data_IF_037468769267
#
_entry.id   IF_037468769267
#
_cell.length_a   1.000
_cell.length_b   1.000
_cell.length_c   1.000
_cell.angle_alpha   90.00
_cell.angle_beta   90.00
_cell.angle_gamma   90.00
#
_symmetry.space_group_name_H-M   'P 1'
#
loop_
_entity.id
_entity.type
_entity.pdbx_description
1 polymer ?
#
# COMPACT_ATOMS: atom_id res chain seq x y z
N UNK A 1 8.12 -17.76 27.38
CA UNK A 1 8.60 -16.83 26.73
C UNK A 1 7.44 -16.83 25.76
N UNK A 2 6.49 -16.20 25.38
CA UNK A 2 5.52 -16.24 24.60
C UNK A 2 5.80 -15.80 22.82
N UNK A 3 5.79 -17.44 22.39
CA UNK A 3 6.27 -17.15 20.27
C UNK A 3 5.42 -16.19 20.38
N UNK A 4 4.17 -15.78 20.65
CA UNK A 4 3.14 -14.73 19.73
C UNK A 4 4.19 -13.47 20.05
N UNK A 5 4.94 -12.42 20.69
CA UNK A 5 5.29 -11.85 20.88
C UNK A 5 6.50 -11.69 19.82
N UNK A 6 7.40 -12.28 19.17
CA UNK A 6 7.90 -12.48 18.62
C UNK A 6 8.00 -12.17 17.36
N UNK A 7 6.73 -12.55 16.36
CA UNK A 7 6.16 -12.33 15.62
C UNK A 7 5.50 -11.13 14.77
N UNK A 8 6.35 -9.87 15.44
CA UNK A 8 5.53 -8.67 15.07
C UNK A 8 6.42 -7.90 14.53
N UNK A 9 6.30 -6.85 14.07
CA UNK A 9 7.26 -5.37 13.84
C UNK A 9 8.27 -5.07 14.91
N UNK A 10 9.10 -4.92 15.28
CA UNK A 10 9.71 -4.63 16.63
C UNK A 10 10.17 -3.17 16.22
N UNK A 11 10.81 -2.33 15.39
CA UNK A 11 10.86 -0.63 15.15
C UNK A 11 9.99 -0.10 14.27
N UNK A 12 9.63 0.69 14.24
CA UNK A 12 8.80 1.48 13.37
C UNK A 12 9.39 2.81 13.15
N UNK A 13 9.88 3.18 11.72
CA UNK A 13 10.63 4.68 11.67
C UNK A 13 10.33 5.33 10.23
N UNK A 14 9.55 6.95 10.66
CA UNK A 14 9.14 7.76 10.21
C UNK A 14 10.12 8.50 9.48
N UNK A 15 9.62 8.96 8.38
CA UNK A 15 10.97 10.64 8.00
C UNK A 15 11.08 11.68 8.76
N UNK A 16 11.91 11.63 9.42
CA UNK A 16 11.68 13.13 10.45
C UNK A 16 12.22 14.64 9.62
N UNK A 17 12.21 14.41 8.14
CA UNK A 17 12.96 15.74 7.77
C UNK A 17 11.56 15.63 7.19
N UNK A 18 10.47 15.11 7.11
CA UNK A 18 9.18 15.44 5.98
C UNK A 18 8.02 16.08 6.79
N UNK A 19 7.36 16.58 6.01
CA UNK A 19 6.54 17.64 6.66
C UNK A 19 5.07 16.10 7.42
N UNK A 20 4.09 16.37 8.34
CA UNK A 20 3.19 15.16 8.66
C UNK A 20 3.90 13.96 9.63
N UNK A 21 5.03 14.16 9.96
CA UNK A 21 6.06 12.63 10.39
C UNK A 21 4.94 12.01 11.49
N UNK A 22 4.16 12.64 12.17
CA UNK A 22 2.71 12.16 12.90
C UNK A 22 1.83 11.21 12.65
N UNK A 23 1.62 11.87 11.20
CA UNK A 23 0.32 11.46 10.29
C UNK A 23 1.14 10.03 9.63
N UNK A 24 2.64 10.31 9.64
CA UNK A 24 3.27 8.72 8.35
C UNK A 24 3.36 8.07 9.63
N UNK A 25 4.11 8.05 10.89
CA UNK A 25 4.02 6.90 11.72
C UNK A 25 2.85 6.44 12.05
N UNK A 26 1.47 7.32 12.00
CA UNK A 26 0.00 6.45 12.59
C UNK A 26 -0.19 5.40 11.48
N UNK A 27 0.01 5.66 10.06
CA UNK A 27 -0.09 5.14 8.58
C UNK A 27 0.55 3.89 8.78
N UNK A 28 1.91 3.79 9.42
CA UNK A 28 2.97 2.66 9.26
C UNK A 28 2.58 1.80 10.55
N UNK A 29 2.00 2.85 11.59
CA UNK A 29 1.36 1.83 13.25
C UNK A 29 0.33 0.98 12.57
N UNK A 30 -0.57 1.65 11.73
CA UNK A 30 -2.16 0.90 11.65
C UNK A 30 -1.98 -0.48 10.67
N UNK A 31 -0.98 -0.23 9.70
CA UNK A 31 -0.26 -1.25 8.96
C UNK A 31 0.50 -2.15 9.83
N UNK A 32 1.31 -1.93 10.42
CA UNK A 32 1.71 -2.73 11.10
C UNK A 32 0.91 -3.95 11.96
N UNK A 33 -0.02 -2.78 12.88
CA UNK A 33 -0.76 -3.91 13.05
C UNK A 33 -2.36 -4.93 12.57
N UNK A 34 -2.46 -4.31 11.56
CA UNK A 34 -2.98 -4.58 10.43
C UNK A 34 -2.64 -6.55 9.88
N UNK A 35 -1.01 -6.40 9.92
CA UNK A 35 -0.42 -7.23 9.31
C UNK A 35 -0.15 -8.26 10.69
N UNK A 36 0.06 -7.86 11.66
CA UNK A 36 0.32 -9.24 12.15
C UNK A 36 -0.24 -9.88 12.72
N UNK A 37 -1.28 -10.44 12.56
CA UNK A 37 -2.28 -11.33 12.70
C UNK A 37 -1.58 -12.29 11.58
N UNK A 38 -1.29 -12.39 10.55
CA UNK A 38 -0.95 -12.80 9.38
C UNK A 38 0.68 -13.52 9.55
N UNK A 39 1.29 -12.11 9.99
CA UNK A 39 2.90 -12.48 10.44
C UNK A 39 3.21 -13.76 11.39
N UNK A 40 2.08 -13.86 12.57
CA UNK A 40 1.77 -14.68 13.57
C UNK A 40 1.33 -15.64 13.15
N UNK A 41 0.64 -16.05 12.09
CA UNK A 41 0.50 -17.08 11.74
C UNK A 41 1.35 -18.21 11.03
N UNK A 42 2.30 -17.17 9.94
CA UNK A 42 3.10 -17.63 9.56
C UNK A 42 4.20 -17.28 9.84
N UNK A 43 4.86 -17.21 10.92
CA UNK A 43 5.72 -17.10 12.32
C UNK A 43 7.31 -15.95 10.93
N UNK A 44 6.71 -14.95 10.71
CA UNK A 44 7.10 -13.92 10.39
C UNK A 44 7.45 -12.89 11.21
N UNK A 45 8.68 -12.79 10.96
CA UNK A 45 9.10 -11.11 12.20
C UNK A 45 9.58 -10.17 11.23
N UNK A 46 9.76 -8.96 11.18
CA UNK A 46 10.07 -7.90 10.53
C UNK A 46 10.54 -7.13 12.06
N UNK A 47 12.40 -6.86 11.91
CA UNK A 47 12.91 -6.26 13.02
C UNK A 47 12.69 -4.36 12.43
N UNK A 48 12.56 -4.00 11.20
CA UNK A 48 12.55 -2.43 10.94
C UNK A 48 11.29 -2.25 9.80
N UNK A 49 10.65 -1.54 9.90
CA UNK A 49 9.35 -1.22 9.26
C UNK A 49 10.18 0.57 8.99
N UNK A 50 10.43 0.89 8.00
CA UNK A 50 11.40 2.63 7.85
C UNK A 50 10.10 3.29 6.51
N UNK A 51 9.86 4.18 6.52
CA UNK A 51 9.48 4.91 5.54
C UNK A 51 10.66 5.61 4.38
N UNK A 52 10.65 5.53 2.90
CA UNK A 52 11.65 6.33 2.44
C UNK A 52 10.65 6.78 1.20
N UNK A 53 11.57 7.61 0.96
CA UNK A 53 10.97 8.49 -0.77
C UNK A 53 12.27 8.36 -1.45
N UNK A 54 12.56 7.01 -2.17
CA UNK A 54 13.32 7.26 -3.06
C UNK A 54 13.18 8.32 -4.31
N UNK A 55 14.56 8.41 -5.15
CA UNK A 55 14.18 9.27 -6.12
C UNK A 55 13.68 8.42 -7.52
N UNK A 56 13.58 7.64 -7.22
CA UNK A 56 12.75 6.82 -8.88
C UNK A 56 11.33 6.63 -7.90
N UNK A 57 10.30 7.25 -8.93
CA UNK A 57 9.04 7.44 -8.86
C UNK A 57 8.28 6.03 -8.69
N UNK A 58 8.68 4.86 -9.17
CA UNK A 58 8.16 4.21 -9.36
C UNK A 58 8.10 3.19 -8.05
N UNK A 59 9.43 3.16 -7.27
CA UNK A 59 9.78 2.41 -6.82
C UNK A 59 8.92 2.47 -5.25
N UNK A 60 8.18 1.94 -5.02
CA UNK A 60 6.96 1.33 -3.70
C UNK A 60 7.79 1.00 -2.47
N UNK A 61 7.99 -0.08 -2.60
CA UNK A 61 8.67 -1.04 -1.65
C UNK A 61 9.92 -2.06 -2.09
N UNK A 62 10.66 -1.95 -0.81
CA UNK A 62 11.82 -2.78 -0.84
C UNK A 62 11.78 -3.65 0.72
N UNK A 63 11.94 -5.24 0.53
CA UNK A 63 12.27 -6.08 1.72
C UNK A 63 13.65 -6.21 1.78
N UNK A 64 14.18 -6.01 2.88
CA UNK A 64 16.32 -6.52 2.85
C UNK A 64 16.18 -7.39 3.69
N UNK A 65 16.85 -8.43 3.23
CA UNK A 65 17.34 -9.69 3.86
C UNK A 65 16.11 -10.12 4.68
N UNK A 66 14.83 -10.78 3.56
CA UNK A 66 13.47 -11.34 3.84
C UNK A 66 13.24 -10.96 5.12
N UNK A 67 12.74 -9.62 5.59
CA UNK A 67 12.31 -9.49 7.06
C UNK A 67 12.88 -8.76 8.45
N UNK A 68 14.23 -8.30 7.34
CA UNK A 68 15.41 -7.67 8.40
C UNK A 68 14.30 -6.18 8.52
N UNK A 69 14.51 -5.64 7.31
CA UNK A 69 13.71 -4.03 6.94
C UNK A 69 13.25 -4.16 6.04
N UNK A 70 11.57 -3.69 6.27
CA UNK A 70 11.33 -3.21 5.35
C UNK A 70 10.63 -1.98 5.13
N UNK A 71 11.12 -1.33 3.81
CA UNK A 71 10.70 -0.10 3.15
C UNK A 71 9.85 0.30 2.30
N UNK A 72 8.81 0.79 3.65
CA UNK A 72 7.60 1.35 2.07
C UNK A 72 7.00 3.17 2.17
N UNK A 73 6.78 3.26 0.90
CA UNK A 73 6.80 4.56 0.44
C UNK A 73 5.25 5.06 0.49
N UNK A 74 4.95 5.92 1.71
CA UNK A 74 3.97 6.65 1.93
C UNK A 74 3.57 8.11 1.23
N UNK A 75 4.64 8.48 0.06
CA UNK A 75 4.38 10.07 -0.10
C UNK A 75 3.90 9.68 -1.96
N UNK A 76 3.06 10.57 -2.50
CA UNK A 76 3.60 10.40 -3.25
C UNK A 76 3.94 11.43 -4.20
N UNK A 77 4.92 11.27 -5.47
CA UNK A 77 5.80 11.53 -6.20
C UNK A 77 5.35 13.07 -6.33
N UNK A 78 6.07 14.10 -5.93
CA UNK A 78 6.08 15.59 -6.33
C UNK A 78 4.84 16.24 -5.28
N UNK A 79 4.70 15.44 -4.52
CA UNK A 79 3.44 15.93 -3.08
C UNK A 79 4.19 15.23 -1.75
N UNK A 80 4.88 16.04 -1.79
CA UNK A 80 5.77 15.74 0.00
C UNK A 80 4.22 15.99 1.27
N UNK A 81 3.14 16.55 0.55
CA UNK A 81 2.45 16.63 1.77
C UNK A 81 0.99 15.78 1.80
N UNK A 82 0.98 14.83 0.46
CA UNK A 82 0.16 14.05 0.15
C UNK A 82 0.03 12.44 0.35
N UNK A 83 -0.15 11.58 1.32
CA UNK A 83 -0.06 10.25 1.07
C UNK A 83 -0.88 9.54 -0.19
N UNK A 84 -0.45 8.04 -0.18
CA UNK A 84 -1.00 7.03 -0.58
C UNK A 84 -2.07 7.02 0.13
N UNK A 85 -2.78 6.18 -0.44
CA UNK A 85 -4.11 5.66 -0.01
C UNK A 85 -3.92 4.09 1.51
N UNK A 86 -4.78 4.31 2.14
CA UNK A 86 -3.99 3.18 3.53
C UNK A 86 -4.27 2.21 2.68
N UNK A 87 -5.01 1.30 1.75
CA UNK A 87 -5.30 0.53 1.39
C UNK A 87 -3.77 -0.03 -0.05
N UNK A 88 -3.30 1.43 -0.34
CA UNK A 88 -1.98 0.61 -1.51
C UNK A 88 -1.06 0.57 -0.15
N UNK A 89 -0.64 1.27 1.22
CA UNK A 89 0.51 1.27 1.48
C UNK A 89 0.58 -0.50 1.96
N UNK A 90 -0.81 -0.64 2.26
CA UNK A 90 -1.15 -2.28 2.98
C UNK A 90 -0.58 -3.40 1.70
N UNK A 91 -1.19 -2.80 0.97
CA UNK A 91 -1.21 -4.17 -0.25
C UNK A 91 0.53 -4.24 -0.41
N UNK A 92 1.05 -2.90 -0.77
CA UNK A 92 2.70 -3.01 -0.88
C UNK A 92 3.29 -3.92 0.33
N UNK A 93 2.64 -3.62 1.76
CA UNK A 93 3.36 -4.36 2.15
C UNK A 93 2.85 -5.88 2.33
N UNK A 94 1.69 -6.20 1.97
CA UNK A 94 1.41 -7.62 1.75
C UNK A 94 2.52 -7.99 0.35
N UNK A 95 2.63 -7.74 -0.52
CA UNK A 95 4.09 -7.92 -1.77
C UNK A 95 5.08 -7.80 -0.73
N UNK A 96 5.46 -7.23 -0.12
CA UNK A 96 6.96 -7.36 1.08
C UNK A 96 7.10 -8.06 1.80
N UNK A 97 6.29 -8.76 2.39
CA UNK A 97 5.90 -9.58 3.19
C UNK A 97 5.89 -11.05 2.49
N UNK A 98 5.30 -11.25 1.19
CA UNK A 98 5.83 -12.58 0.29
C UNK A 98 7.28 -12.83 0.09
N UNK A 99 7.96 -11.37 -0.46
CA UNK A 99 9.76 -12.09 -0.38
C UNK A 99 10.32 -12.68 0.90
N UNK A 100 9.47 -12.72 2.22
CA UNK A 100 10.28 -13.49 3.41
C UNK A 100 10.17 -14.80 2.67
N UNK A 101 8.95 -15.41 2.00
CA UNK A 101 9.61 -16.48 1.15
C UNK A 101 9.43 -17.08 -0.17
N UNK A 102 9.30 -15.81 -0.72
CA UNK A 102 9.53 -16.34 -2.02
C UNK A 102 9.80 -15.04 -2.72
N UNK A 103 11.38 -14.83 -3.09
CA UNK A 103 12.26 -13.69 -3.93
C UNK A 103 11.72 -13.25 -5.46
N UNK A 104 11.59 -14.47 -6.04
CA UNK A 104 11.06 -13.97 -7.32
C UNK A 104 9.77 -13.91 -7.66
N UNK A 105 9.37 -12.82 -8.30
CA UNK A 105 7.62 -12.64 -8.72
C UNK A 105 7.26 -13.59 -9.92
N UNK A 106 7.20 -15.03 -9.22
CA UNK A 106 6.88 -16.28 -9.91
C UNK A 106 5.47 -16.42 -9.63
N UNK A 107 4.53 -17.31 -10.45
CA UNK A 107 3.63 -17.72 -10.51
C UNK A 107 3.16 -18.60 -8.44
N UNK A 108 3.73 -18.80 -7.56
CA UNK A 108 3.76 -18.99 -6.45
C UNK A 108 3.73 -18.13 -5.55
N UNK A 109 4.41 -16.79 -5.63
CA UNK A 109 4.46 -15.52 -5.24
C UNK A 109 3.11 -14.77 -5.63
N UNK A 110 2.69 -14.63 -6.82
CA UNK A 110 1.24 -14.11 -6.86
C UNK A 110 0.29 -15.01 -5.85
N UNK A 111 -0.08 -16.20 -6.02
CA UNK A 111 -0.46 -17.10 -5.19
C UNK A 111 -0.68 -17.21 -3.75
N UNK A 112 0.45 -16.72 -3.39
CA UNK A 112 0.78 -16.49 -1.96
C UNK A 112 0.38 -14.98 -1.93
N UNK A 113 0.55 -13.95 -2.49
CA UNK A 113 0.38 -12.76 -2.17
C UNK A 113 -1.61 -12.68 -2.39
N UNK A 114 -1.84 -13.33 -3.57
CA UNK A 114 -3.30 -13.25 -3.22
C UNK A 114 -4.71 -14.00 -2.29
N UNK A 115 -3.69 -15.06 -1.23
CA UNK A 115 -4.04 -15.59 0.04
C UNK A 115 -3.75 -14.31 1.22
N UNK A 116 -2.65 -13.55 1.21
CA UNK A 116 -2.77 -12.69 2.04
C UNK A 116 -3.64 -11.77 2.24
N UNK A 117 -3.59 -11.18 0.79
CA UNK A 117 -4.87 -9.92 0.27
C UNK A 117 -6.02 -10.54 0.86
N UNK A 118 -6.50 -11.58 0.07
CA UNK A 118 -7.76 -12.25 1.39
C UNK A 118 -7.76 -12.47 2.33
N UNK A 119 -6.87 -13.05 2.96
CA UNK A 119 -6.92 -13.00 4.21
C UNK A 119 -6.79 -11.90 5.34
N UNK A 120 -6.32 -10.34 4.41
CA UNK A 120 -6.60 -9.67 4.91
C UNK A 120 -7.46 -8.75 5.58
N UNK A 121 -8.33 -8.77 4.04
CA UNK A 121 -9.60 -8.50 3.84
C UNK A 121 -10.58 -9.03 5.19
N UNK A 122 -10.25 -10.62 5.11
CA UNK A 122 -11.10 -11.51 6.36
C UNK A 122 -11.30 -10.06 7.19
N UNK A 123 -9.69 -10.24 7.58
CA UNK A 123 -9.13 -10.07 8.74
C UNK A 123 -9.84 -8.64 8.95
N UNK A 124 -9.93 -7.71 8.07
CA UNK A 124 -10.48 -6.20 8.47
C UNK A 124 -12.70 -5.92 8.21
N UNK A 125 -12.50 -7.11 7.62
CA UNK A 125 -13.94 -7.26 7.53
C UNK A 125 -14.61 -7.49 9.24
N UNK A 126 -13.96 -8.79 9.99
CA UNK A 126 -14.09 -8.87 11.07
C UNK A 126 -13.72 -7.93 12.26
N UNK A 127 -13.25 -7.11 11.72
CA UNK A 127 -12.45 -5.81 12.94
C UNK A 127 -11.36 -6.27 13.76
N UNK A 128 -10.72 -7.31 13.10
CA UNK A 128 -9.56 -7.84 13.92
C UNK A 128 -7.96 -7.44 13.45
N UNK A 129 -7.58 -6.52 14.30
CA UNK A 129 -6.32 -6.12 14.31
C UNK A 129 -4.90 -6.31 15.25
N UNK A 130 -3.74 -5.85 14.97
CA UNK A 130 -3.22 -6.16 15.98
C UNK A 130 -2.83 -8.07 16.46
N UNK A 131 -3.03 -8.09 18.08
CA UNK A 131 -2.60 -9.27 18.35
C UNK A 131 -3.60 -10.63 17.92
N UNK A 132 -4.44 -10.43 17.38
CA UNK A 132 -5.52 -11.25 16.61
C UNK A 132 -6.67 -11.50 17.97
N UNK A 133 -6.87 -10.95 18.83
CA UNK A 133 -7.26 -11.37 19.68
C UNK A 133 -8.77 -10.06 19.86
N UNK A 134 -9.18 -9.64 19.28
CA UNK A 134 -10.60 -8.37 19.46
C UNK A 134 -10.51 -7.16 18.40
N UNK A 135 -11.07 -6.45 19.19
CA UNK A 135 -10.77 -4.86 18.81
C UNK A 135 -9.72 -3.85 19.26
N UNK A 136 -8.65 -4.21 19.13
CA UNK A 136 -7.58 -3.15 19.59
C UNK A 136 -7.51 -1.66 19.84
N UNK A 137 -8.57 -1.46 19.29
CA UNK A 137 -9.07 0.28 19.65
C UNK A 137 -9.94 0.46 20.65
N UNK A 138 -9.75 1.70 21.59
CA UNK A 138 -10.52 1.84 22.84
C UNK A 138 -12.02 1.81 22.52
N UNK A 139 -12.55 0.75 22.95
CA UNK A 139 -14.03 1.23 22.49
C UNK A 139 -14.94 2.69 22.99
N UNK A 140 -15.28 3.70 22.06
CA UNK A 140 -16.36 4.61 22.21
C UNK A 140 -17.49 3.82 22.79
N UNK A 141 -17.87 4.26 23.45
CA UNK A 141 -19.28 4.05 24.40
C UNK A 141 -20.27 5.19 23.41
N UNK A 142 -21.04 4.59 22.11
CA UNK A 142 -21.88 5.39 21.42
C UNK A 142 -23.20 5.48 22.14
N UNK A 143 -23.13 5.83 23.23
CA UNK A 143 -24.60 6.02 24.18
C UNK A 143 -24.78 5.59 25.89
N UNK A 144 -25.36 6.77 26.42
CA UNK A 144 -25.77 5.73 27.63
C UNK A 144 -25.74 7.21 28.78
N UNK A 145 -26.23 8.12 28.25
CA UNK A 145 -26.25 9.24 29.04
C UNK A 145 -27.92 9.42 28.15
N UNK A 146 -28.71 8.32 28.29
CA UNK A 146 -30.13 8.47 28.22
C UNK A 146 -30.81 8.35 29.65
N UNK A 147 -31.33 9.65 30.36
CA UNK A 147 -32.80 9.82 30.92
C UNK A 147 -33.20 8.92 29.93
N UNK A 148 -33.69 7.93 30.51
CA UNK A 148 -34.79 7.13 29.34
C UNK A 148 -35.86 7.60 29.07
N UNK A 149 -36.18 8.25 27.36
CA UNK A 149 -37.31 8.72 27.30
C UNK A 149 -38.69 8.02 28.05
N UNK A 150 -39.56 8.90 28.41
CA UNK A 150 -40.79 8.75 29.07
C UNK A 150 -41.49 7.12 27.91
N UNK A 151 -41.67 6.01 28.67
CA UNK A 151 -42.49 5.12 28.00
C UNK A 151 -43.44 5.58 26.80
N UNK A 152 -43.87 6.56 27.02
CA UNK A 152 -44.64 7.22 25.97
C UNK A 152 -44.06 7.97 24.86
N UNK A 153 -43.23 8.33 25.14
CA UNK A 153 -42.47 8.59 23.42
C UNK A 153 -41.21 7.55 22.45
N UNK A 154 -41.08 6.37 23.65
CA UNK A 154 -40.21 5.32 22.94
C UNK A 154 -40.84 5.09 21.03
N UNK A 155 -42.16 5.00 21.22
CA UNK A 155 -43.03 4.59 19.55
C UNK A 155 -42.64 6.02 18.99
N UNK A 156 -42.72 6.94 19.68
CA UNK A 156 -42.08 8.03 18.44
C UNK A 156 -40.51 8.38 18.01
N UNK A 157 -39.72 7.97 19.14
CA UNK A 157 -38.60 8.09 18.35
C UNK A 157 -37.97 6.64 17.51
N UNK A 158 -38.78 5.62 17.73
CA UNK A 158 -37.97 4.27 16.76
C UNK A 158 -38.65 4.41 15.49
N UNK A 159 -39.73 5.06 15.21
CA UNK A 159 -40.32 5.81 14.23
C UNK A 159 -39.70 6.23 13.31
N UNK A 160 -39.06 7.67 13.77
CA UNK A 160 -38.13 8.43 13.75
C UNK A 160 -36.86 7.31 13.12
N UNK A 161 -36.50 6.95 14.00
CA UNK A 161 -34.81 6.25 13.91
C UNK A 161 -35.36 5.48 12.37
N UNK A 162 -36.30 4.09 12.21
CA UNK A 162 -36.34 3.76 11.20
C UNK A 162 -36.57 4.64 9.76
N UNK A 163 -37.13 5.98 10.10
CA UNK A 163 -37.23 6.62 8.42
C UNK A 163 -36.36 7.29 8.55
N UNK A 164 -35.31 7.33 9.28
CA UNK A 164 -33.64 7.69 9.13
C UNK A 164 -32.87 6.74 8.70
N UNK A 165 -32.85 5.35 8.41
CA UNK A 165 -32.37 4.42 8.13
C UNK A 165 -32.80 4.47 6.72
N UNK A 166 -34.27 4.15 6.41
CA UNK A 166 -34.89 4.28 4.96
C UNK A 166 -34.04 5.73 4.17
N UNK A 167 -34.04 6.55 4.81
CA UNK A 167 -33.58 7.75 3.72
C UNK A 167 -31.72 7.64 3.85
N UNK A 168 -31.05 7.39 4.87
CA UNK A 168 -29.84 6.75 4.55
C UNK A 168 -29.50 5.72 3.60
N UNK A 169 -30.35 4.76 3.30
CA UNK A 169 -30.20 3.60 2.59
C UNK A 169 -30.34 3.96 0.82
N UNK A 170 -31.08 4.99 0.70
CA UNK A 170 -31.12 5.62 -0.30
C UNK A 170 -30.23 6.08 -1.21
N UNK A 171 -29.31 6.31 -0.53
CA UNK A 171 -28.12 7.53 -0.54
C UNK A 171 -26.65 6.41 -0.58
N UNK A 172 -26.80 5.27 -0.21
CA UNK A 172 -25.74 4.73 0.40
C UNK A 172 -25.69 3.24 -0.57
N UNK A 173 -24.44 3.08 -1.53
CA UNK A 173 -24.49 1.93 -2.40
C UNK A 173 -24.47 0.58 -1.68
N UNK A 174 -25.13 -0.34 -2.05
CA UNK A 174 -25.30 -1.55 -1.45
C UNK A 174 -24.54 -2.20 -0.58
N UNK A 175 -23.94 -2.68 -0.05
CA UNK A 175 -23.08 -3.77 0.96
C UNK A 175 -21.37 -3.10 0.48
N UNK A 176 -20.75 -3.91 1.75
CA UNK A 176 -19.41 -3.67 1.84
C UNK A 176 -18.51 -3.88 0.12
N UNK A 177 -17.57 -2.88 0.08
CA UNK A 177 -16.71 -2.35 -1.25
C UNK A 177 -15.67 -3.51 -0.96
N UNK A 178 -15.73 -4.69 -1.81
CA UNK A 178 -14.30 -5.68 -1.26
C UNK A 178 -13.14 -4.44 -2.71
N UNK A 179 -11.81 -4.86 -1.93
CA UNK A 179 -10.69 -4.49 -2.45
C UNK A 179 -10.08 -5.22 -3.41
N UNK A 180 -10.48 -5.44 -4.36
CA UNK A 180 -9.54 -5.92 -5.47
C UNK A 180 -10.59 -6.92 -6.42
N UNK A 181 -12.11 -6.79 -6.73
CA UNK A 181 -12.85 -8.05 -7.20
C UNK A 181 -13.93 -7.38 -8.14
N UNK A 182 -13.36 -6.31 -8.98
CA UNK A 182 -14.92 -5.58 -10.32
C UNK A 182 -14.65 -6.93 -11.29
N UNK A 183 -15.15 -7.74 -10.98
CA UNK A 183 -15.67 -8.75 -12.32
C UNK A 183 -15.81 -8.36 -13.43
N UNK A 184 -15.85 -6.99 -13.71
CA UNK A 184 -17.13 -6.58 -14.66
C UNK A 184 -16.17 -6.05 -15.90
N UNK A 185 -14.52 -6.29 -15.65
CA UNK A 185 -13.52 -5.69 -16.41
C UNK A 185 -13.17 -6.93 -17.13
N UNK A 186 -13.15 -8.08 -16.28
CA UNK A 186 -12.67 -9.68 -16.58
C UNK A 186 -13.72 -10.63 -17.36
N UNK A 187 -14.81 -10.11 -17.01
CA UNK A 187 -15.92 -10.96 -18.78
C UNK A 187 -15.89 -10.30 -19.85
N UNK A 188 -15.27 -9.64 -19.93
CA UNK A 188 -14.74 -8.63 -21.71
C UNK A 188 -13.18 -9.60 -22.06
N UNK A 189 -12.48 -10.16 -21.21
CA UNK A 189 -11.45 -10.67 -22.05
C UNK A 189 -11.09 -11.82 -22.36
N UNK A 190 -10.82 -11.81 -23.35
CA UNK A 190 -10.12 -13.15 -23.82
C UNK A 190 -8.90 -13.95 -23.19
N UNK A 191 -8.64 -15.05 -22.83
CA UNK A 191 -7.96 -16.07 -21.61
C UNK A 191 -6.49 -15.63 -22.11
N UNK A 192 -5.95 -14.88 -23.86
CA UNK A 192 -4.75 -14.64 -24.02
C UNK A 192 -4.36 -13.04 -23.51
N UNK A 193 -5.54 -12.51 -23.98
CA UNK A 193 -5.60 -11.39 -23.59
C UNK A 193 -5.36 -11.09 -22.11
N UNK A 194 -6.09 -11.96 -21.16
CA UNK A 194 -5.86 -12.27 -19.31
C UNK A 194 -4.80 -12.06 -19.22
N UNK A 195 -3.81 -13.13 -20.01
CA UNK A 195 -2.78 -13.80 -19.77
C UNK A 195 -1.66 -12.83 -20.29
N UNK A 196 -2.12 -12.11 -21.04
CA UNK A 196 -0.66 -10.82 -21.46
C UNK A 196 -1.25 -9.59 -20.42
N UNK A 197 -2.30 -9.13 -19.98
CA UNK A 197 -2.40 -8.09 -18.72
C UNK A 197 -1.68 -8.75 -17.81
N UNK A 198 -1.89 -9.90 -17.04
CA UNK A 198 -1.27 -10.38 -15.88
C UNK A 198 -0.27 -10.18 -16.06
N UNK A 199 1.15 -10.61 -17.28
CA UNK A 199 1.88 -10.51 -17.80
C UNK A 199 2.46 -9.19 -17.34
N UNK A 200 1.93 -8.04 -18.09
CA UNK A 200 2.61 -6.57 -18.14
C UNK A 200 2.56 -6.42 -16.53
N UNK A 201 1.45 -6.64 -15.92
CA UNK A 201 1.35 -6.06 -14.17
C UNK A 201 2.39 -6.51 -13.40
N UNK A 202 3.08 -8.40 -13.86
CA UNK A 202 4.35 -8.84 -13.41
C UNK A 202 5.43 -7.95 -13.86
N UNK A 203 5.42 -7.54 -14.37
CA UNK A 203 6.41 -6.69 -14.99
C UNK A 203 6.96 -5.36 -14.58
N UNK A 204 5.57 -4.45 -14.43
CA UNK A 204 5.31 -4.02 -13.64
C UNK A 204 5.65 -3.74 -11.94
N UNK A 205 5.27 -5.08 -11.92
CA UNK A 205 5.60 -5.14 -10.25
C UNK A 205 6.99 -5.34 -9.91
N UNK A 206 7.73 -6.05 -10.73
CA UNK A 206 9.60 -5.66 -10.93
C UNK A 206 9.58 -4.25 -10.70
N UNK A 207 9.67 -3.55 -11.53
CA UNK A 207 9.97 -2.37 -11.64
C UNK A 207 9.36 -1.50 -10.09
N UNK A 208 8.57 -1.83 -9.78
CA UNK A 208 8.18 -0.98 -8.65
C UNK A 208 8.64 -1.03 -7.31
N UNK A 209 8.74 -2.75 -7.59
CA UNK A 209 9.48 -3.47 -6.16
C UNK A 209 11.27 -3.51 -6.39
N UNK A 210 11.69 -2.97 -5.20
CA UNK A 210 13.51 -3.39 -5.47
C UNK A 210 14.00 -4.28 -4.65
N UNK A 211 13.20 -5.24 -4.22
CA UNK A 211 13.94 -6.36 -3.45
C UNK A 211 14.82 -7.14 -4.44
N UNK A 212 14.72 -7.31 -5.63
CA UNK A 212 15.55 -8.44 -6.72
C UNK A 212 17.10 -7.60 -6.86
N UNK A 213 17.03 -5.85 -6.55
CA UNK A 213 18.34 -5.49 -6.43
C UNK A 213 19.00 -5.20 -5.18
N UNK A 214 18.67 -5.62 -4.51
CA UNK A 214 19.49 -5.39 -3.09
C UNK A 214 20.34 -6.15 -2.72
N UNK A 215 20.76 -7.98 -3.41
CA UNK A 215 21.76 -8.23 -3.37
C UNK A 215 22.98 -7.80 -3.58
N UNK A 216 23.05 -6.78 -4.22
CA UNK A 216 24.09 -5.92 -4.75
C UNK A 216 24.36 -4.43 -4.32
N UNK A 217 23.68 -3.84 -3.37
CA UNK A 217 23.75 -3.06 -2.66
C UNK A 217 24.03 -2.77 -0.98
N UNK A 218 24.94 -3.24 -0.70
CA UNK A 218 25.30 -2.98 0.63
C UNK A 218 25.71 -1.19 0.61
N UNK A 219 25.38 -0.33 1.75
CA UNK A 219 25.57 0.81 2.53
C UNK A 219 25.38 1.74 1.64
N UNK A 220 24.29 2.32 1.14
CA UNK A 220 24.45 4.26 1.05
C UNK A 220 23.39 4.19 2.18
N UNK A 221 23.95 4.86 2.84
CA UNK A 221 22.85 6.06 3.65
C UNK A 221 22.95 7.34 3.02
N UNK A 222 22.30 7.45 1.68
CA UNK A 222 22.49 8.61 1.49
C UNK A 222 20.97 9.64 1.93
N UNK A 223 21.71 10.33 2.97
CA UNK A 223 20.77 11.50 3.95
C UNK A 223 21.23 12.54 2.86
N UNK A 224 20.54 12.47 2.14
CA UNK A 224 21.00 13.93 1.13
C UNK A 224 20.48 13.79 -0.50
N UNK A 225 19.38 14.99 -0.71
CA UNK A 225 19.38 15.53 -1.43
C UNK A 225 17.66 15.63 -1.43
N UNK A 226 17.59 17.72 -1.86
CA UNK A 226 16.62 17.90 -2.14
C UNK A 226 15.54 17.62 -3.12
N UNK A 227 13.96 17.56 -3.24
CA UNK A 227 13.11 17.01 -3.80
C UNK A 227 13.59 18.67 -5.10
N UNK A 228 14.38 17.97 -6.33
CA UNK A 228 14.60 19.54 -7.26
C UNK A 228 13.39 19.54 -8.04
N UNK A 229 13.27 20.38 -8.11
CA UNK A 229 11.97 21.26 -9.04
C UNK A 229 12.49 20.86 -10.37
N UNK A 230 11.09 20.01 -11.28
CA UNK A 230 11.55 19.95 -12.67
C UNK A 230 11.66 21.56 -13.48
N UNK A 231 12.72 21.77 -13.73
CA UNK A 231 12.85 22.86 -14.44
C UNK A 231 12.78 22.89 -15.51
N UNK A 232 11.64 23.78 -16.32
CA UNK A 232 11.75 23.79 -17.39
C UNK A 232 12.30 24.42 -18.15
N UNK A 233 12.97 23.99 -19.31
CA UNK A 233 13.81 24.61 -20.69
C UNK A 233 13.48 24.24 -21.33
N UNK A 234 12.38 24.90 -22.08
CA UNK A 234 12.35 25.01 -24.02
C UNK A 234 13.78 25.47 -24.18
N UNK A 235 14.33 24.64 -24.76
CA UNK A 235 15.11 25.56 -26.08
C UNK A 235 15.42 24.49 -26.81
N UNK A 236 14.53 24.84 -28.12
CA UNK A 236 14.90 24.15 -29.51
C UNK A 236 16.30 23.84 -29.93
N UNK A 237 16.98 23.15 -30.29
CA UNK A 237 18.11 23.20 -30.99
C UNK A 237 18.03 22.74 -32.82
N UNK A 238 18.60 23.95 -33.48
CA UNK A 238 18.62 23.53 -34.83
C UNK A 238 19.62 22.85 -35.66
N UNK A 239 18.66 21.79 -36.39
CA UNK A 239 19.59 20.86 -36.99
C UNK A 239 21.08 21.15 -37.72
N UNK A 240 21.90 21.01 -37.44
CA UNK A 240 23.13 21.10 -38.85
C UNK A 240 23.01 20.47 -39.80
N UNK A 241 22.56 20.71 -40.79
CA UNK A 241 22.60 20.05 -42.35
C UNK A 241 23.89 19.65 -42.27
N UNK A 242 24.33 18.20 -43.26
CA UNK A 242 25.81 18.23 -43.18
C UNK A 242 25.56 18.50 -44.88
N UNK A 243 26.81 18.89 -45.16
CA UNK A 243 26.81 19.53 -46.83
C UNK A 243 27.73 17.76 -47.25
N UNK A 244 27.36 17.39 -47.87
CA UNK A 244 28.06 16.56 -49.29
C UNK A 244 28.98 17.72 -49.98
N UNK A 245 29.97 17.46 -50.42
CA UNK A 245 30.71 18.03 -51.80
C UNK A 245 31.10 16.91 -52.40
N UNK A 246 30.37 17.34 -53.58
CA UNK A 246 30.75 16.77 -54.67
C UNK A 246 32.55 16.55 -54.94
N UNK A 247 32.66 15.57 -55.37
CA UNK A 247 34.29 15.25 -56.12
C UNK A 247 34.29 15.58 -57.78
N UNK A 248 34.87 16.72 -58.13
CA UNK A 248 35.34 16.68 -59.75
C UNK A 248 36.09 16.12 -60.26
N UNK A 249 36.08 15.35 -61.33
CA UNK A 249 37.08 14.85 -61.72
C UNK A 249 37.15 15.44 -63.22
N UNK A 250 39.06 15.94 -63.32
CA UNK A 250 39.22 16.00 -64.37
C UNK A 250 41.28 16.08 -64.29
N UNK A 251 42.05 15.24 -64.68
CA UNK A 251 41.94 14.91 -66.50
C UNK A 251 42.91 13.96 -66.20
#
# INVERSE_FOLDING_TARGET
>A
MNLRELNKVWEIKALKKKPKEDEARKILEKVANQVQPIMTRRKWRVKLLSEFCPTNPRLLGVNVNRGVQVKLRLRRVNHDGDFLSYHQVLDTMLHELCHNAHGPHNASFYKLWDELRKECEELMSKGITGTGQGFDVPGKRLGGFSRQPPLSSLRATAAKAAEKRVRAGNLLPSGPQRLGGDSSIMSHLTPIQAAAMAAERRLLDDVWCGSQSTEALEDQENDSHACAEPFTSLNARPAKRSRCRLAQGTS
#
